data_IF_373787088100
#
_entry.id   IF_373787088100
#
_cell.length_a   1.000
_cell.length_b   1.000
_cell.length_c   1.000
_cell.angle_alpha   90.00
_cell.angle_beta   90.00
_cell.angle_gamma   90.00
#
_symmetry.space_group_name_H-M   'P 1'
#
loop_
_entity.id
_entity.type
_entity.pdbx_description
1 polymer ?
#
# COMPACT_ATOMS: atom_id res chain seq x y z
N UNK A 1 -10.59 -9.48 -20.47
CA UNK A 1 -9.35 -9.12 -21.08
C UNK A 1 -8.38 -8.41 -19.28
N UNK A 2 -7.57 -8.87 -18.91
CA UNK A 2 -6.60 -8.81 -17.69
C UNK A 2 -5.65 -7.83 -18.33
N UNK A 3 -6.20 -6.45 -17.24
CA UNK A 3 -5.12 -5.71 -17.46
C UNK A 3 -3.75 -6.10 -16.65
N UNK A 4 -2.43 -5.26 -16.71
CA UNK A 4 -1.41 -5.48 -16.37
C UNK A 4 -1.39 -4.23 -15.47
N UNK A 5 -1.46 -3.18 -14.09
CA UNK A 5 -0.89 -2.13 -14.19
C UNK A 5 0.53 -2.19 -12.92
N UNK A 6 1.22 -0.80 -13.20
CA UNK A 6 2.24 -0.76 -12.45
C UNK A 6 1.61 0.52 -11.40
N UNK A 7 2.04 0.62 -9.98
CA UNK A 7 1.65 1.69 -9.54
C UNK A 7 2.82 1.99 -8.52
N UNK A 8 3.21 3.42 -8.43
CA UNK A 8 3.87 3.74 -6.99
C UNK A 8 3.01 4.90 -6.32
N UNK A 9 3.64 4.62 -5.16
CA UNK A 9 2.85 4.85 -3.90
C UNK A 9 4.18 5.46 -2.82
N UNK A 10 4.17 6.94 -2.63
CA UNK A 10 4.73 7.49 -1.53
C UNK A 10 4.44 7.78 -0.11
N UNK A 11 4.68 7.39 0.81
CA UNK A 11 3.99 7.94 1.91
C UNK A 11 5.32 8.49 2.69
N UNK A 12 5.13 9.47 3.04
CA UNK A 12 5.89 9.99 3.86
C UNK A 12 4.85 10.88 4.93
N UNK A 13 5.89 10.76 6.21
CA UNK A 13 5.56 11.65 7.30
C UNK A 13 6.65 12.18 8.14
N UNK A 14 6.54 13.07 8.83
CA UNK A 14 7.16 13.82 9.52
C UNK A 14 5.99 14.23 11.04
N UNK A 15 6.30 13.77 12.01
CA UNK A 15 5.71 14.20 13.13
C UNK A 15 6.19 13.31 14.82
N UNK A 16 5.07 12.98 15.22
CA UNK A 16 5.32 12.12 16.27
C UNK A 16 5.61 10.52 16.26
N UNK A 17 6.43 10.34 16.89
CA UNK A 17 6.78 8.61 16.73
C UNK A 17 5.79 8.04 17.46
N UNK A 18 5.23 7.00 16.84
CA UNK A 18 4.24 5.66 17.00
C UNK A 18 4.46 4.66 17.69
N UNK A 19 4.04 4.53 19.14
CA UNK A 19 4.45 3.75 19.55
C UNK A 19 3.46 2.25 19.63
N UNK A 20 3.92 1.11 19.04
CA UNK A 20 2.24 0.27 18.20
C UNK A 20 3.48 -0.85 19.19
N UNK A 21 2.77 -1.35 19.94
CA UNK A 21 2.78 -2.68 20.92
C UNK A 21 3.17 -3.73 19.31
N UNK A 22 3.71 -4.79 19.28
CA UNK A 22 3.96 -5.87 18.44
C UNK A 22 4.12 -5.21 17.10
N UNK A 23 3.99 -3.70 16.86
CA UNK A 23 4.07 -3.26 15.24
C UNK A 23 5.67 -3.19 15.14
N UNK A 24 6.03 -2.85 13.98
CA UNK A 24 7.15 -2.22 13.52
C UNK A 24 7.57 -0.84 14.07
N UNK A 25 8.78 -1.41 14.46
CA UNK A 25 9.41 -0.29 14.93
C UNK A 25 10.23 1.33 14.17
N UNK A 26 9.63 0.78 13.03
CA UNK A 26 9.76 1.68 11.91
C UNK A 26 8.34 3.06 12.33
N UNK A 27 7.50 2.88 13.03
CA UNK A 27 5.98 3.47 13.26
C UNK A 27 6.87 4.38 14.36
N UNK A 28 7.38 3.98 15.17
CA UNK A 28 8.89 5.02 15.99
C UNK A 28 9.69 5.91 15.69
N UNK A 29 10.01 5.98 14.45
CA UNK A 29 10.65 6.95 13.76
C UNK A 29 9.74 8.62 13.62
N UNK A 30 10.06 9.99 14.17
CA UNK A 30 9.67 10.91 14.23
C UNK A 30 9.58 11.20 12.51
N UNK A 31 10.36 10.79 11.54
CA UNK A 31 10.02 10.91 10.53
C UNK A 31 10.52 9.92 9.60
N UNK A 32 10.05 9.51 8.58
CA UNK A 32 10.11 8.66 7.64
C UNK A 32 9.33 8.20 6.22
N UNK A 33 9.62 7.38 4.94
CA UNK A 33 9.35 7.37 4.07
C UNK A 33 9.08 5.81 3.42
N UNK A 34 8.41 5.96 2.68
CA UNK A 34 7.69 4.39 2.47
C UNK A 34 7.69 4.72 0.87
N UNK A 35 8.42 4.05 0.15
CA UNK A 35 7.65 4.17 -1.08
C UNK A 35 7.58 2.75 -1.70
N UNK A 36 6.31 1.95 -2.08
CA UNK A 36 5.69 0.82 -2.22
C UNK A 36 5.76 0.76 -4.33
N UNK A 37 6.33 -0.09 -4.55
CA UNK A 37 6.41 -0.73 -6.17
C UNK A 37 5.33 -1.57 -6.13
N UNK A 38 4.19 -1.70 -6.74
CA UNK A 38 3.16 -2.35 -7.01
C UNK A 38 2.99 -3.09 -8.40
N UNK A 39 2.98 -4.13 -8.40
CA UNK A 39 3.16 -4.78 -9.80
C UNK A 39 1.32 -5.24 -9.94
N UNK A 40 0.11 -5.61 -10.45
CA UNK A 40 -1.11 -6.16 -10.79
C UNK A 40 -0.95 -6.47 -11.99
N UNK A 41 -0.48 -8.21 -11.78
CA UNK A 41 -0.27 -9.07 -13.48
C UNK A 41 -1.88 -9.42 -13.11
N UNK A 42 -3.29 -9.55 -12.38
CA UNK A 42 -4.38 -9.86 -12.66
C UNK A 42 -4.94 -8.68 -12.02
N UNK A 43 -6.06 -8.28 -13.19
CA UNK A 43 -7.21 -7.64 -12.08
C UNK A 43 -8.29 -8.04 -13.49
N UNK A 44 -9.17 -9.01 -12.38
CA UNK A 44 -10.39 -9.27 -13.96
C UNK A 44 -11.64 -9.30 -13.20
N UNK A 45 -13.21 -8.31 -13.29
CA UNK A 45 -14.11 -8.08 -12.81
C UNK A 45 -13.65 -7.38 -11.32
N UNK A 46 -14.38 -8.05 -10.19
CA UNK A 46 -14.47 -7.38 -9.04
C UNK A 46 -13.30 -7.83 -7.94
N UNK A 47 -11.89 -8.47 -8.99
CA UNK A 47 -10.99 -9.00 -8.13
C UNK A 47 -9.50 -9.03 -8.95
N UNK A 48 -8.28 -8.23 -7.95
CA UNK A 48 -6.88 -7.79 -7.89
C UNK A 48 -6.32 -8.86 -7.06
N UNK A 49 -5.24 -9.10 -7.97
CA UNK A 49 -4.25 -9.26 -7.18
C UNK A 49 -2.61 -8.60 -7.67
N UNK A 50 -2.12 -8.67 -6.41
CA UNK A 50 -1.10 -7.30 -6.17
C UNK A 50 -0.07 -7.95 -5.74
N UNK A 51 1.73 -7.70 -6.28
CA UNK A 51 2.77 -7.55 -5.65
C UNK A 51 3.13 -6.40 -5.30
N UNK A 52 3.43 -6.73 -3.94
CA UNK A 52 3.82 -4.96 -3.71
C UNK A 52 5.35 -5.31 -3.13
N UNK A 53 6.74 -4.46 -3.08
CA UNK A 53 7.91 -3.62 -2.48
C UNK A 53 8.08 -2.56 -1.96
N UNK A 54 7.89 -3.05 -0.55
CA UNK A 54 7.77 -1.75 0.36
C UNK A 54 9.53 -1.43 0.22
N UNK A 55 9.42 -0.08 0.21
CA UNK A 55 10.78 0.30 0.76
C UNK A 55 11.15 1.61 1.62
N UNK A 56 11.56 0.94 3.00
CA UNK A 56 11.10 1.64 4.14
C UNK A 56 12.34 2.58 4.69
N UNK A 57 12.50 3.80 4.72
CA UNK A 57 13.56 4.80 4.71
C UNK A 57 13.39 5.43 5.97
N UNK A 58 14.35 5.15 6.88
CA UNK A 58 14.18 6.51 7.64
C UNK A 58 15.37 7.15 8.59
N UNK A 59 15.65 8.30 9.68
CA UNK A 59 16.91 8.56 9.73
C UNK A 59 17.81 7.23 10.53
N UNK A 60 18.54 7.04 9.91
CA UNK A 60 19.80 6.11 10.60
C UNK A 60 19.02 4.65 10.77
N UNK A 61 18.10 4.24 9.42
CA UNK A 61 17.52 2.83 9.48
C UNK A 61 16.96 2.71 7.71
N UNK A 62 17.67 2.29 6.88
CA UNK A 62 17.83 2.63 5.43
C UNK A 62 16.97 0.74 4.70
N UNK A 63 17.02 -0.19 5.81
CA UNK A 63 17.02 -1.51 5.24
C UNK A 63 15.85 -2.26 5.84
N UNK A 64 14.51 -1.55 6.28
CA UNK A 64 13.93 -2.28 6.47
C UNK A 64 12.35 -2.65 5.29
N UNK A 65 13.23 -3.13 4.21
CA UNK A 65 12.06 -3.33 2.77
C UNK A 65 11.09 -5.30 3.57
N UNK A 66 9.90 -4.58 3.21
CA UNK A 66 9.02 -5.28 3.15
C UNK A 66 8.35 -5.75 1.88
N UNK A 67 7.47 -7.19 1.79
CA UNK A 67 7.39 -7.66 0.38
C UNK A 67 5.68 -8.59 0.93
N UNK A 68 5.05 -7.57 0.03
CA UNK A 68 3.15 -8.43 0.68
C UNK A 68 2.59 -8.85 -0.70
N UNK A 69 2.14 -9.81 -0.72
CA UNK A 69 1.14 -10.63 -1.93
C UNK A 69 -0.17 -10.14 -1.02
N UNK A 70 -1.12 -9.10 -1.96
CA UNK A 70 -2.51 -8.96 -1.72
C UNK A 70 -3.56 -9.08 -2.73
N UNK A 71 -4.82 -9.69 -1.67
CA UNK A 71 -5.99 -10.09 -2.84
C UNK A 71 -6.44 -9.00 -2.46
N UNK A 72 -7.26 -8.31 -3.57
CA UNK A 72 -8.69 -7.37 -3.13
C UNK A 72 -9.77 -7.59 -4.33
N UNK A 73 -10.94 -8.23 -3.12
CA UNK A 73 -12.47 -8.93 -3.96
C UNK A 73 -13.19 -7.18 -3.47
N UNK A 74 -13.65 -6.76 -4.57
CA UNK A 74 -15.12 -6.31 -4.20
C UNK A 74 -16.10 -7.30 -4.07
N UNK A 75 -16.80 -7.31 -3.14
CA UNK A 75 -18.38 -8.00 -2.96
C UNK A 75 -19.26 -7.32 -3.85
N UNK A 76 -19.52 -6.28 -3.93
CA UNK A 76 -20.85 -5.58 -4.90
C UNK A 76 -21.30 -4.71 -3.52
N UNK A 77 -21.47 -3.67 -4.35
CA UNK A 77 -22.50 -2.40 -3.36
C UNK A 77 -23.78 -2.36 -4.31
N UNK A 78 -24.72 -2.33 -4.00
CA UNK A 78 -26.11 -1.52 -4.67
C UNK A 78 -25.72 -0.17 -4.88
N UNK A 79 -25.65 0.22 -6.02
CA UNK A 79 -25.66 1.86 -6.55
C UNK A 79 -26.74 2.26 -5.84
N UNK A 80 -26.84 3.01 -4.93
CA UNK A 80 -28.14 3.66 -4.59
C UNK A 80 -29.06 4.61 -5.39
N UNK A 81 -27.45 5.59 -5.79
CA UNK A 81 -27.96 6.56 -6.58
C UNK A 81 -26.57 6.76 -7.49
N UNK A 82 -27.13 7.13 -9.07
CA UNK A 82 -25.68 7.47 -9.90
C UNK A 82 -25.88 9.17 -10.15
N UNK A 83 -25.44 9.95 -9.55
CA UNK A 83 -25.47 11.26 -10.62
C UNK A 83 -25.12 11.04 -11.83
N UNK A 84 -26.30 11.91 -12.51
CA UNK A 84 -25.67 12.13 -14.18
C UNK A 84 -24.76 13.34 -13.99
N UNK A 85 -23.68 13.58 -14.91
CA UNK A 85 -23.35 14.54 -15.33
C UNK A 85 -23.89 15.56 -16.47
#
# INVERSE_FOLDING_TARGET
MAYKRFELHDEFYAGQGHHIIYGDSYYLKKIYNRLDVIYTPFLFKRIKGQFIFSFHQSPGQLNDNQQAFRIIADLGRKTLVRFKD
#
